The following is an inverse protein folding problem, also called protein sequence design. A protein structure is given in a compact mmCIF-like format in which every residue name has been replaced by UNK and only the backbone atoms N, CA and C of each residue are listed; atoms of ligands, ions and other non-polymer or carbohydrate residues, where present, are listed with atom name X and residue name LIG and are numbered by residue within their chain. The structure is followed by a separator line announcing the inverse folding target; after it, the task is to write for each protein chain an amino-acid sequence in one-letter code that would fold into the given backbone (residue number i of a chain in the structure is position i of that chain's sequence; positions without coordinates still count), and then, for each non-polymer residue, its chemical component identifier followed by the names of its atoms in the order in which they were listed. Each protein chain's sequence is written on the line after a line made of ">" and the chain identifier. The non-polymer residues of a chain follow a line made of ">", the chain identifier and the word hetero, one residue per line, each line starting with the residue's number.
data_IF_291374050753
#
_entry.id   IF_291374050753
#
_cell.length_a   1.000
_cell.length_b   1.000
_cell.length_c   1.000
_cell.angle_alpha   90.00
_cell.angle_beta   90.00
_cell.angle_gamma   90.00
#
_symmetry.space_group_name_H-M   'P 1'
#
loop_
_entity.id
_entity.type
_entity.pdbx_description
1 polymer ?
#
# COMPACT_ATOMS: atom_id res chain seq x y z
N UNK A 1 -11.44 41.85 -24.34
CA UNK A 1 -12.01 40.26 -24.47
C UNK A 1 -10.75 39.53 -23.46
N UNK A 2 -11.47 39.78 -22.33
CA UNK A 2 -10.40 38.65 -21.43
C UNK A 2 -10.74 37.75 -21.97
N UNK A 3 -9.42 37.04 -21.72
CA UNK A 3 -9.25 35.30 -21.96
C UNK A 3 -8.79 34.87 -20.28
N UNK A 4 -9.98 35.15 -19.78
CA UNK A 4 -9.73 33.61 -18.80
C UNK A 4 -9.32 32.54 -19.30
N UNK A 5 -7.97 32.23 -18.97
CA UNK A 5 -7.30 31.15 -18.87
C UNK A 5 -8.00 29.87 -17.85
N UNK A 6 -8.84 29.27 -19.07
CA UNK A 6 -9.41 28.23 -18.36
C UNK A 6 -8.70 27.29 -17.67
N UNK A 7 -9.37 28.00 -16.05
CA UNK A 7 -8.74 26.60 -15.64
C UNK A 7 -9.21 25.18 -15.65
N UNK A 8 -8.21 24.55 -16.68
CA UNK A 8 -8.50 23.38 -16.89
C UNK A 8 -8.37 22.75 -15.63
N UNK A 9 -9.02 22.10 -14.73
CA UNK A 9 -8.99 21.10 -13.85
C UNK A 9 -9.41 19.96 -14.26
N UNK A 10 -8.20 19.36 -14.71
CA UNK A 10 -8.04 18.02 -16.03
C UNK A 10 -8.40 17.53 -14.51
N UNK A 11 -9.49 16.53 -14.38
CA UNK A 11 -9.92 15.42 -13.69
C UNK A 11 -8.76 14.30 -14.52
N UNK A 12 -7.66 13.81 -13.58
CA UNK A 12 -6.87 13.74 -14.23
C UNK A 12 -6.79 12.32 -13.59
N UNK A 13 -6.66 11.28 -14.17
CA UNK A 13 -6.96 9.71 -13.53
C UNK A 13 -6.18 9.79 -12.52
N UNK A 14 -6.18 9.04 -11.36
CA UNK A 14 -5.60 9.04 -9.86
C UNK A 14 -3.96 9.01 -10.47
N UNK A 15 -3.75 8.20 -11.04
CA UNK A 15 -1.89 8.47 -11.55
C UNK A 15 -1.26 9.90 -11.68
N UNK A 16 -2.08 10.76 -12.09
CA UNK A 16 -2.12 11.96 -12.17
C UNK A 16 -1.38 13.14 -11.15
N UNK A 17 -2.31 12.79 -9.78
CA UNK A 17 -2.44 13.03 -8.23
C UNK A 17 -1.03 12.59 -8.43
N UNK A 18 -0.20 11.44 -8.51
CA UNK A 18 1.27 11.13 -8.09
C UNK A 18 2.38 11.50 -9.04
N UNK A 19 2.37 12.40 -10.22
CA UNK A 19 3.01 13.06 -11.06
C UNK A 19 3.62 14.20 -9.86
N UNK A 20 3.10 15.08 -9.59
CA UNK A 20 3.49 16.03 -8.68
C UNK A 20 4.35 15.77 -7.63
N UNK A 21 3.83 14.16 -6.83
CA UNK A 21 5.13 13.16 -5.73
C UNK A 21 6.08 12.50 -6.69
N UNK A 22 7.12 13.24 -8.01
CA UNK A 22 7.73 12.76 -7.99
C UNK A 22 9.18 13.18 -7.14
N UNK A 23 9.93 12.74 -6.99
CA UNK A 23 11.24 12.85 -5.99
C UNK A 23 10.67 13.64 -4.79
N UNK A 24 9.98 12.78 -4.44
CA UNK A 24 9.36 13.08 -2.94
C UNK A 24 9.17 12.25 -2.21
N UNK A 25 9.44 11.90 -0.92
CA UNK A 25 9.56 10.56 -0.13
C UNK A 25 8.01 10.51 0.16
N UNK A 26 7.99 8.77 -0.10
CA UNK A 26 6.75 8.60 -0.13
C UNK A 26 6.57 7.46 0.91
N UNK A 27 5.59 6.85 1.34
CA UNK A 27 5.18 6.00 2.05
C UNK A 27 4.37 4.88 1.25
N UNK A 28 4.53 3.68 0.80
CA UNK A 28 3.92 3.10 0.07
C UNK A 28 3.59 1.73 0.62
N UNK A 29 2.33 1.46 1.18
CA UNK A 29 1.59 0.16 1.80
C UNK A 29 0.69 -0.82 0.45
N UNK A 30 1.64 -1.87 0.81
CA UNK A 30 1.54 -3.12 -0.19
C UNK A 30 0.56 -4.54 0.27
N UNK A 31 -0.08 -4.99 -0.58
CA UNK A 31 -1.41 -5.37 -0.63
C UNK A 31 -0.81 -6.87 0.90
N UNK A 32 0.62 -7.44 0.62
CA UNK A 32 1.12 -8.76 1.50
C UNK A 32 1.45 -8.06 2.98
N UNK A 33 0.97 -6.67 3.17
CA UNK A 33 0.93 -6.08 4.56
C UNK A 33 2.45 -5.33 4.72
N UNK A 34 3.64 -5.08 3.93
CA UNK A 34 4.69 -4.58 3.89
C UNK A 34 4.72 -3.17 3.79
N UNK A 35 5.28 -2.39 4.26
CA UNK A 35 5.42 -0.83 4.00
C UNK A 35 6.73 -0.52 3.68
N UNK A 36 7.13 0.20 2.61
CA UNK A 36 8.12 0.94 2.20
C UNK A 36 7.67 2.49 2.41
N UNK A 37 9.34 2.51 2.44
CA UNK A 37 9.34 4.00 2.57
C UNK A 37 10.45 4.94 2.04
N UNK A 38 10.39 5.29 0.59
CA UNK A 38 11.77 5.66 -0.52
C UNK A 38 11.38 6.50 -1.12
N UNK A 39 12.28 7.49 -2.15
CA UNK A 39 11.62 8.47 -2.90
C UNK A 39 11.06 8.09 -4.11
N UNK A 40 10.17 8.38 -4.64
CA UNK A 40 9.21 8.08 -5.63
C UNK A 40 10.12 8.66 -7.40
N UNK A 41 10.86 7.86 -8.28
CA UNK A 41 11.81 7.66 -9.22
C UNK A 41 10.95 7.74 -10.65
N UNK A 42 9.89 7.29 -10.68
CA UNK A 42 8.99 7.13 -11.56
C UNK A 42 8.05 6.38 -11.84
N UNK A 43 6.92 6.27 -12.35
CA UNK A 43 5.81 5.82 -12.41
C UNK A 43 5.63 5.63 -13.85
N UNK A 44 4.95 4.57 -14.02
CA UNK A 44 4.07 4.26 -15.81
C UNK A 44 2.90 4.05 -15.15
N UNK A 45 2.13 5.14 -16.42
CA UNK A 45 0.62 4.95 -16.27
C UNK A 45 0.27 3.34 -17.27
N UNK A 46 -0.34 2.31 -16.26
CA UNK A 46 -0.77 1.40 -17.38
C UNK A 46 -2.22 1.18 -17.24
N UNK A 47 -1.98 2.10 -18.38
CA UNK A 47 -3.65 2.81 -18.57
C UNK A 47 -4.00 1.61 -20.13
N UNK A 48 -4.86 0.75 -19.74
CA UNK A 48 -5.72 0.05 -20.58
C UNK A 48 -6.78 1.21 -21.39
N UNK A 49 -6.05 1.92 -22.79
CA UNK A 49 -7.19 2.45 -22.82
C UNK A 49 -8.13 1.65 -23.28
N UNK A 50 -9.29 1.92 -22.79
CA UNK A 50 -10.47 1.06 -23.41
C UNK A 50 -11.64 2.29 -23.63
N UNK A 51 -11.65 2.60 -24.64
CA UNK A 51 -12.70 3.23 -25.50
C UNK A 51 -14.28 3.60 -24.30
N UNK A 52 -13.48 5.15 -24.27
CA UNK A 52 -14.50 5.86 -23.29
C UNK A 52 -15.89 5.79 -23.53
N UNK A 53 -17.05 5.09 -23.15
CA UNK A 53 -18.09 5.33 -23.14
C UNK A 53 -18.42 4.46 -21.64
N UNK A 54 -19.12 5.50 -21.06
CA UNK A 54 -20.08 5.40 -19.64
C UNK A 54 -19.06 5.03 -18.73
N UNK A 55 -18.43 5.55 -17.67
CA UNK A 55 -18.04 5.32 -16.57
C UNK A 55 -18.77 5.90 -15.71
N UNK A 56 -20.14 5.89 -15.04
CA UNK A 56 -20.87 6.00 -13.39
C UNK A 56 -19.86 5.30 -12.66
N UNK A 57 -19.01 5.64 -12.41
CA UNK A 57 -18.22 5.29 -10.83
C UNK A 57 -17.78 4.05 -10.79
N UNK A 58 -16.53 3.99 -10.84
CA UNK A 58 -15.70 2.91 -10.59
C UNK A 58 -14.34 4.01 -9.95
N UNK A 59 -13.77 3.38 -8.89
CA UNK A 59 -12.68 3.74 -8.19
C UNK A 59 -11.17 3.45 -8.91
N UNK A 60 -10.50 4.62 -8.85
CA UNK A 60 -8.91 4.52 -9.47
C UNK A 60 -8.66 3.28 -8.73
N UNK A 61 -8.29 1.97 -9.63
CA UNK A 61 -7.76 0.96 -9.22
C UNK A 61 -6.40 0.36 -10.08
N UNK A 62 -5.93 1.76 -10.98
CA UNK A 62 -4.78 1.60 -11.68
C UNK A 62 -4.01 2.58 -11.23
N UNK A 63 -2.95 2.46 -9.70
CA UNK A 63 -1.58 2.62 -9.74
C UNK A 63 -1.04 1.79 -10.73
N UNK A 64 -0.52 2.67 -11.94
CA UNK A 64 0.59 1.63 -12.50
C UNK A 64 2.31 1.18 -11.96
N UNK A 65 3.10 0.80 -12.46
CA UNK A 65 4.47 0.98 -11.97
C UNK A 65 5.37 1.54 -10.85
N UNK A 66 5.57 1.32 -10.24
CA UNK A 66 6.53 2.55 -9.41
C UNK A 66 8.32 2.15 -9.15
N UNK A 67 9.05 3.27 -9.65
CA UNK A 67 10.52 3.08 -9.55
C UNK A 67 10.56 3.52 -8.10
N UNK A 68 11.04 3.16 -6.89
CA UNK A 68 11.43 3.49 -6.08
C UNK A 68 12.74 3.77 -5.68
N UNK A 69 13.87 4.67 -5.47
CA UNK A 69 15.16 4.75 -4.89
C UNK A 69 15.25 4.90 -3.33
N UNK A 70 16.01 4.47 -2.59
CA UNK A 70 16.57 4.76 -1.16
C UNK A 70 15.66 3.95 -0.33
N UNK A 71 15.22 2.90 -1.11
CA UNK A 71 13.43 2.43 -0.16
C UNK A 71 14.28 1.41 0.64
N UNK A 72 13.76 2.04 1.87
CA UNK A 72 13.76 0.53 3.30
C UNK A 72 12.16 0.25 3.57
N UNK A 73 11.96 -0.91 3.63
CA UNK A 73 11.10 -2.03 4.67
C UNK A 73 10.65 -1.50 5.92
N UNK A 74 10.23 -0.83 6.30
CA UNK A 74 9.57 -0.53 7.62
C UNK A 74 8.96 -1.34 8.28
N UNK A 75 9.15 -2.17 9.09
CA UNK A 75 8.10 -3.18 10.26
C UNK A 75 8.12 -2.30 11.54
N UNK A 76 6.54 -2.54 11.46
CA UNK A 76 6.34 -1.62 12.97
C UNK A 76 5.33 -2.86 13.89
N UNK A 77 5.68 -3.38 14.76
CA UNK A 77 5.18 -3.86 15.59
C UNK A 77 4.76 -3.25 16.96
N UNK A 78 3.67 -3.14 17.43
CA UNK A 78 3.24 -1.99 18.58
C UNK A 78 3.72 -0.98 18.97
N UNK A 79 4.87 -0.30 19.68
CA UNK A 79 5.40 0.71 19.54
C UNK A 79 6.90 0.45 19.58
N UNK A 80 7.51 -0.55 18.13
CA UNK A 80 8.60 -0.89 18.16
C UNK A 80 8.84 -0.73 16.52
N UNK A 81 9.92 -0.33 15.63
CA UNK A 81 9.75 -0.64 14.12
C UNK A 81 11.29 -0.66 14.16
N UNK A 82 11.46 -1.12 12.78
CA UNK A 82 13.27 -1.50 12.50
C UNK A 82 13.29 -0.93 10.97
N UNK A 83 14.17 -0.65 10.25
CA UNK A 83 14.00 -0.11 9.08
C UNK A 83 15.20 -1.51 8.36
N UNK A 84 14.46 -2.17 7.61
CA UNK A 84 15.34 -2.71 6.32
C UNK A 84 15.92 -2.02 5.34
N UNK A 85 17.22 -1.79 4.74
CA UNK A 85 17.24 -1.40 3.41
C UNK A 85 17.00 -2.16 2.00
N UNK A 86 16.65 -1.47 1.36
CA UNK A 86 16.26 -2.35 -0.04
C UNK A 86 16.83 -1.83 -0.98
N UNK A 87 16.96 -0.15 -0.99
CA UNK A 87 17.86 0.15 -2.27
C UNK A 87 16.59 0.63 -3.64
N UNK A 88 17.28 0.20 -4.60
CA UNK A 88 16.17 0.13 -5.42
C UNK A 88 15.44 -0.71 -6.00
N UNK A 89 14.21 -0.33 -5.85
CA UNK A 89 12.48 -1.01 -5.99
C UNK A 89 11.44 -0.81 -6.57
N UNK A 90 11.08 -1.63 -7.80
CA UNK A 90 10.32 -1.85 -8.46
C UNK A 90 9.03 -2.50 -8.75
N UNK A 91 8.07 -2.03 -8.41
CA UNK A 91 6.75 -2.16 -7.16
C UNK A 91 6.14 -2.09 -8.40
N UNK A 92 4.88 -3.50 -8.60
CA UNK A 92 4.10 -3.46 -10.05
C UNK A 92 2.63 -3.04 -9.35
N UNK A 93 2.17 -2.24 -10.46
CA UNK A 93 0.95 -0.71 -9.66
C UNK A 93 -0.47 -1.99 -9.48
N UNK A 94 -0.63 -3.11 -9.19
CA UNK A 94 -1.64 -4.05 -8.62
C UNK A 94 -1.02 -4.46 -7.29
N UNK A 95 0.09 -4.27 -6.82
CA UNK A 95 0.79 -5.04 -5.43
C UNK A 95 0.22 -3.45 -4.68
N UNK A 96 0.09 -2.52 -5.22
CA UNK A 96 0.21 -1.59 -4.14
C UNK A 96 -1.47 -0.92 -3.66
N UNK A 97 -1.66 -1.01 -2.44
CA UNK A 97 -2.70 -0.80 -1.52
C UNK A 97 -3.32 0.67 -1.06
N UNK A 98 -1.49 1.67 -1.06
CA UNK A 98 -2.10 2.85 -0.94
C UNK A 98 -0.38 3.60 -1.09
N UNK A 99 -0.39 4.67 -1.10
CA UNK A 99 0.25 5.24 -1.41
C UNK A 99 0.33 7.23 -0.48
N UNK A 100 1.10 7.54 0.14
CA UNK A 100 1.24 8.83 0.35
C UNK A 100 2.68 9.69 0.81
N UNK A 101 2.79 11.03 0.92
CA UNK A 101 3.66 11.77 1.32
C UNK A 101 4.14 11.50 2.55
N UNK A 102 5.23 11.77 3.03
CA UNK A 102 5.46 11.37 4.37
C UNK A 102 6.33 13.17 4.66
N UNK A 103 5.26 13.58 5.58
CA UNK A 103 5.45 15.12 6.35
C UNK A 103 6.35 14.82 7.06
N UNK A 104 7.29 15.36 6.87
CA UNK A 104 8.70 14.89 8.18
C UNK A 104 8.65 16.33 9.36
N UNK A 105 7.41 17.73 8.69
CA UNK A 105 7.43 18.74 9.35
C UNK A 105 6.41 18.41 10.70
N UNK A 106 5.75 17.38 10.88
CA UNK A 106 4.85 17.17 11.98
C UNK A 106 5.69 16.16 12.70
N UNK A 107 5.52 16.23 14.20
CA UNK A 107 5.78 15.51 15.41
C UNK A 107 4.55 14.05 14.84
N UNK A 108 5.44 13.12 15.03
CA UNK A 108 4.33 11.62 15.45
C UNK A 108 3.70 11.72 16.44
N UNK A 109 2.25 11.43 16.40
CA UNK A 109 1.68 11.77 17.19
C UNK A 109 1.95 10.36 18.69
N UNK A 110 2.66 9.79 18.29
CA UNK A 110 3.10 8.65 19.34
C UNK A 110 4.88 7.91 19.38
N UNK A 111 5.49 8.11 19.79
CA UNK A 111 6.76 7.94 19.56
C UNK A 111 7.28 6.40 19.87
N UNK A 112 7.62 5.59 18.18
CA UNK A 112 7.89 5.11 18.05
C UNK A 112 9.46 4.57 18.50
N UNK A 113 9.70 3.64 19.01
CA UNK A 113 11.44 2.81 19.44
C UNK A 113 11.85 2.00 18.58
N UNK A 114 12.81 2.31 17.73
CA UNK A 114 13.95 1.87 17.13
C UNK A 114 14.32 0.70 17.53
N UNK A 115 14.32 -0.59 17.09
CA UNK A 115 14.79 -1.64 17.41
C UNK A 115 16.13 -2.55 16.54
N UNK A 116 16.25 -3.17 16.82
CA UNK A 116 17.65 -4.16 15.45
C UNK A 116 16.75 -4.60 14.80
N UNK A 117 17.16 -4.78 13.25
CA UNK A 117 16.42 -5.81 12.35
C UNK A 117 16.51 -7.33 13.15
N UNK A 118 17.16 -8.00 13.95
CA UNK A 118 16.82 -9.26 14.47
C UNK A 118 15.54 -9.30 15.48
N UNK A 119 15.64 -8.27 16.28
CA UNK A 119 14.30 -7.83 16.63
C UNK A 119 13.17 -7.66 16.73
N UNK A 120 13.23 -7.15 15.71
CA UNK A 120 11.56 -6.76 14.76
C UNK A 120 11.29 -8.00 13.88
N UNK A 121 12.49 -8.92 13.59
CA UNK A 121 11.98 -9.79 12.70
C UNK A 121 11.51 -10.94 13.71
N UNK A 122 11.83 -11.29 14.87
CA UNK A 122 11.45 -11.89 15.49
C UNK A 122 10.29 -11.92 16.30
N UNK A 123 9.73 -10.64 16.48
CA UNK A 123 8.77 -9.76 16.79
C UNK A 123 7.40 -10.15 15.91
N UNK A 124 7.51 -9.69 14.72
CA UNK A 124 7.21 -9.69 13.68
C UNK A 124 6.36 -11.66 13.08
N UNK A 125 7.18 -12.41 13.38
CA UNK A 125 7.47 -13.85 13.45
C UNK A 125 6.08 -14.49 14.89
N UNK A 126 6.55 -13.96 15.83
CA UNK A 126 5.63 -13.91 16.70
C UNK A 126 4.55 -13.45 16.83
N UNK A 127 4.00 -12.76 16.42
CA UNK A 127 2.89 -11.38 15.93
C UNK A 127 2.18 -12.50 14.58
N UNK A 128 2.56 -12.74 13.43
CA UNK A 128 1.67 -13.56 13.07
C UNK A 128 1.43 -14.77 13.37
N UNK A 129 2.29 -15.35 13.92
CA UNK A 129 1.90 -16.96 14.93
C UNK A 129 0.43 -16.61 15.81
N UNK A 130 0.73 -15.94 16.33
CA UNK A 130 -0.30 -15.33 17.16
C UNK A 130 -1.73 -14.52 16.67
N UNK A 131 -1.42 -14.01 15.77
CA UNK A 131 -2.62 -13.52 14.84
C UNK A 131 -3.25 -14.74 14.04
N UNK A 132 -2.20 -15.99 13.51
CA UNK A 132 -2.54 -16.92 12.70
C UNK A 132 -3.53 -17.89 13.42
N UNK A 133 -2.88 -17.95 14.93
CA UNK A 133 -3.95 -19.11 16.04
C UNK A 133 -5.39 -18.19 16.50
N UNK A 134 -5.45 -16.58 16.39
CA UNK A 134 -6.45 -15.97 16.86
C UNK A 134 -7.03 -16.24 15.69
N UNK A 135 -7.06 -16.47 14.30
CA UNK A 135 -7.55 -16.36 13.02
C UNK A 135 -8.14 -17.61 13.19
N UNK A 136 -7.69 -19.06 13.43
CA UNK A 136 -7.91 -20.51 13.13
C UNK A 136 -9.17 -20.19 14.39
N UNK A 137 -9.12 -19.91 15.83
CA UNK A 137 -9.88 -19.98 16.52
C UNK A 137 -11.36 -19.32 16.26
N UNK A 138 -10.79 -17.87 15.75
CA UNK A 138 -12.58 -17.36 15.24
C UNK A 138 -13.39 -17.91 14.11
N UNK A 139 -12.37 -18.72 13.31
CA UNK A 139 -12.83 -19.46 11.66
C UNK A 139 -13.60 -20.51 12.02
N UNK A 140 -12.90 -21.55 13.40
CA UNK A 140 -13.74 -22.48 14.02
C UNK A 140 -15.14 -21.99 14.49
N UNK A 141 -15.10 -21.08 15.62
CA UNK A 141 -16.58 -20.38 16.16
C UNK A 141 -17.58 -19.76 15.42
N UNK A 142 -16.45 -19.27 13.62
CA UNK A 142 -17.78 -19.05 12.87
C UNK A 142 -18.65 -20.08 12.28
N UNK A 143 -17.85 -21.48 11.93
CA UNK A 143 -18.52 -22.30 11.10
C UNK A 143 -19.44 -22.89 12.34
N UNK A 144 -18.47 -23.08 13.50
CA UNK A 144 -20.06 -23.45 14.54
C UNK A 144 -21.36 -22.70 15.21
N UNK A 145 -21.27 -21.30 14.88
CA UNK A 145 -22.07 -20.62 14.59
C UNK A 145 -22.86 -20.44 13.21
N UNK A 146 -22.85 -20.63 12.11
CA UNK A 146 -23.28 -21.44 11.28
C UNK A 146 -22.54 -19.88 9.88
N UNK A 147 -21.87 -19.29 10.38
CA UNK A 147 -21.20 -18.25 9.26
C UNK A 147 -20.05 -18.74 8.29
N UNK A 148 -19.90 -18.45 7.44
CA UNK A 148 -19.19 -19.09 6.35
C UNK A 148 -17.96 -18.12 6.19
N UNK A 149 -16.66 -18.21 6.54
CA UNK A 149 -15.75 -17.14 6.82
C UNK A 149 -14.84 -17.18 5.39
N UNK A 150 -14.76 -16.08 5.07
CA UNK A 150 -14.29 -15.61 3.95
C UNK A 150 -13.19 -16.57 3.81
N UNK A 151 -12.28 -17.18 2.58
CA UNK A 151 -11.27 -17.81 2.25
C UNK A 151 -11.25 -19.24 1.77
N UNK A 152 -12.47 -20.09 1.36
CA UNK A 152 -12.11 -20.99 0.19
C UNK A 152 -12.27 -20.61 -0.73
N UNK A 153 -11.39 -21.00 -1.83
CA UNK A 153 -11.56 -21.48 -3.31
C UNK A 153 -12.41 -22.19 -3.33
N UNK A 154 -13.13 -21.91 -4.21
CA UNK A 154 -14.18 -23.01 -4.78
C UNK A 154 -13.74 -24.37 -5.50
N UNK A 155 -14.18 -25.75 -4.26
CA UNK A 155 -13.64 -26.78 -4.77
C UNK A 155 -14.62 -27.14 -6.12
N UNK A 156 -13.83 -26.94 -7.35
CA UNK A 156 -14.25 -27.73 -8.56
C UNK A 156 -14.43 -28.96 -8.13
N UNK A 157 -15.79 -29.15 -7.83
CA UNK A 157 -15.76 -30.64 -8.49
C UNK A 157 -16.27 -31.02 -9.92
N UNK A 158 -15.21 -32.11 -10.09
CA UNK A 158 -15.28 -32.82 -11.44
C UNK A 158 -16.02 -33.99 -10.98
#
# INVERSE_FOLDING_TARGET
>A
MDLSIVNNDYYLSGMAALIGDIDKQLMVMLRDGRTLIAFLRSLDQFGRDKDYHEWSIRYCFLVGNLVLHQAFERICIGHQYADIPRGLFVIRGENVLFIGELDFHQPLRVPLIEVTIEEILKLQKEDIEKKGRIEKLRQKAMIEHGLVGEGNPIEEHY
#
